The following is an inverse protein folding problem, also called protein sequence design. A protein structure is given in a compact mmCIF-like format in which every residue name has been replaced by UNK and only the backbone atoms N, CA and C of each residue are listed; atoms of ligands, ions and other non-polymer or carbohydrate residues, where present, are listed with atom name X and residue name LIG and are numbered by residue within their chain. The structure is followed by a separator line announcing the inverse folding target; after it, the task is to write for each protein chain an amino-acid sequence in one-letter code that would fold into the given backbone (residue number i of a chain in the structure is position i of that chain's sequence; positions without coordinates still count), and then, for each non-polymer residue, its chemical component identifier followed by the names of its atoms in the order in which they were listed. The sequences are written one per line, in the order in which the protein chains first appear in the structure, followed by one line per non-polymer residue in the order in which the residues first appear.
data_IF_456678996414
#
_entry.id   IF_456678996414
#
_cell.length_a   1.000
_cell.length_b   1.000
_cell.length_c   1.000
_cell.angle_alpha   90.00
_cell.angle_beta   90.00
_cell.angle_gamma   90.00
#
_symmetry.space_group_name_H-M   'P 1'
#
loop_
_entity.id
_entity.type
_entity.pdbx_description
1 polymer ?
#
# COMPACT_ATOMS: atom_id res chain seq x y z
N UNK A 1 11.44 13.31 19.54
CA UNK A 1 11.90 14.19 18.16
C UNK A 1 12.04 15.24 19.07
N UNK A 2 12.83 16.91 18.89
CA UNK A 2 13.36 17.66 19.51
C UNK A 2 12.45 18.97 18.92
N UNK A 3 11.77 19.40 19.78
CA UNK A 3 11.53 20.84 19.30
C UNK A 3 10.18 21.49 19.49
N UNK A 4 9.94 22.63 19.71
CA UNK A 4 8.08 23.46 19.33
C UNK A 4 7.56 23.38 18.26
N UNK A 5 7.08 23.44 17.63
CA UNK A 5 6.03 23.58 16.46
C UNK A 5 6.27 25.07 16.25
N UNK A 6 7.16 25.85 15.42
CA UNK A 6 7.33 27.29 14.96
C UNK A 6 5.86 27.26 13.52
N UNK A 7 5.31 28.39 14.01
CA UNK A 7 4.14 28.68 12.77
C UNK A 7 4.94 28.49 11.77
N UNK A 8 3.92 27.77 10.37
CA UNK A 8 4.36 27.54 9.19
C UNK A 8 4.30 29.04 8.43
N UNK A 9 5.77 29.59 7.77
CA UNK A 9 5.86 30.37 6.84
C UNK A 9 5.23 29.63 5.56
N UNK A 10 4.10 29.94 4.87
CA UNK A 10 3.59 29.81 3.51
C UNK A 10 4.54 29.84 2.52
N UNK A 11 5.96 31.06 2.79
CA UNK A 11 6.68 31.06 1.79
C UNK A 11 8.29 30.23 1.89
N UNK A 12 8.07 29.07 3.30
CA UNK A 12 8.91 28.24 3.63
C UNK A 12 9.09 27.33 2.62
N UNK A 13 10.43 26.36 2.10
CA UNK A 13 10.25 25.35 1.51
C UNK A 13 11.11 24.16 2.35
N UNK A 14 10.58 23.01 2.53
CA UNK A 14 10.92 21.96 3.15
C UNK A 14 11.07 20.77 2.37
N UNK A 15 12.15 19.81 3.02
CA UNK A 15 12.98 18.92 1.99
C UNK A 15 11.58 17.39 2.04
N UNK A 16 11.22 17.03 0.35
CA UNK A 16 10.84 15.73 0.82
C UNK A 16 11.29 14.50 2.06
N UNK A 17 10.07 13.67 2.23
CA UNK A 17 10.68 12.26 2.73
C UNK A 17 11.41 11.68 1.35
N UNK A 18 11.95 10.78 2.42
CA UNK A 18 12.20 10.05 0.86
C UNK A 18 11.72 8.90 -0.08
N UNK A 19 10.65 8.47 0.58
CA UNK A 19 9.61 8.12 0.09
C UNK A 19 8.45 8.91 -0.61
N UNK A 20 8.46 10.28 -0.56
CA UNK A 20 7.30 11.24 -0.75
C UNK A 20 8.63 11.76 -2.55
N UNK A 21 9.77 11.90 -2.23
CA UNK A 21 10.90 12.15 -3.72
C UNK A 21 10.70 10.68 -4.54
N UNK A 22 10.67 9.59 -3.99
CA UNK A 22 10.83 8.39 -4.80
C UNK A 22 9.15 8.46 -5.32
N UNK A 23 8.19 8.60 -5.15
CA UNK A 23 6.82 8.57 -5.48
C UNK A 23 6.67 10.13 -6.34
N UNK A 24 7.05 11.81 -6.12
CA UNK A 24 7.74 12.43 -6.63
C UNK A 24 8.16 12.17 -8.28
N UNK A 25 9.30 11.66 -8.14
CA UNK A 25 9.77 11.12 -9.24
C UNK A 25 9.90 10.23 -10.27
N UNK A 26 8.51 9.04 -9.98
CA UNK A 26 7.49 8.27 -10.47
C UNK A 26 6.54 8.98 -11.32
N UNK A 27 5.89 10.36 -10.49
CA UNK A 27 4.99 10.75 -11.50
C UNK A 27 5.41 11.71 -12.19
N UNK A 28 6.86 12.28 -12.30
CA UNK A 28 7.35 12.96 -13.44
C UNK A 28 8.00 12.23 -14.56
N UNK A 29 7.97 10.85 -14.09
CA UNK A 29 8.85 9.59 -15.21
C UNK A 29 7.04 9.21 -16.18
N UNK A 30 6.02 9.43 -15.40
CA UNK A 30 5.13 8.29 -15.57
C UNK A 30 3.90 9.20 -15.20
N UNK A 31 3.74 10.77 -15.84
CA UNK A 31 2.53 11.79 -15.48
C UNK A 31 1.15 11.54 -16.19
N UNK A 32 0.42 11.70 -14.81
CA UNK A 32 -1.20 11.39 -15.44
C UNK A 32 -1.32 9.91 -15.46
N UNK A 33 -0.63 9.10 -14.52
CA UNK A 33 -0.66 7.79 -14.15
C UNK A 33 -1.54 7.56 -12.87
N UNK A 34 -2.40 6.63 -12.47
CA UNK A 34 -3.42 5.94 -11.22
C UNK A 34 -2.66 5.12 -10.44
N UNK A 35 -1.44 4.98 -11.01
CA UNK A 35 -0.80 4.05 -10.38
C UNK A 35 -0.50 4.06 -8.34
N UNK A 36 -1.00 4.90 -7.90
CA UNK A 36 -0.61 5.62 -6.84
C UNK A 36 -1.82 6.45 -6.41
N UNK A 37 -2.87 6.36 -6.88
CA UNK A 37 -4.33 6.97 -6.26
C UNK A 37 -4.63 5.60 -5.60
N UNK A 38 -5.29 6.28 -4.48
CA UNK A 38 -5.95 5.40 -3.35
C UNK A 38 -7.32 5.78 -2.93
N UNK A 39 -7.65 5.18 -3.47
CA UNK A 39 -9.57 5.45 -4.32
C UNK A 39 -10.27 4.59 -3.08
N UNK A 40 -11.06 5.34 -2.38
CA UNK A 40 -12.09 4.16 -1.35
C UNK A 40 -13.51 5.24 -1.68
N UNK A 41 -14.39 4.29 -1.59
CA UNK A 41 -15.86 4.76 -1.50
C UNK A 41 -16.68 4.26 -0.76
N UNK A 42 -17.51 4.97 -0.01
CA UNK A 42 -18.36 4.60 1.27
C UNK A 42 -19.94 4.21 0.62
N UNK A 43 -20.74 3.46 0.81
CA UNK A 43 -21.95 4.36 0.69
C UNK A 43 -22.99 4.45 1.95
N UNK A 44 -22.82 5.78 2.02
CA UNK A 44 -23.62 6.33 3.31
C UNK A 44 -25.79 5.81 3.46
N UNK A 45 -26.07 5.79 4.27
CA UNK A 45 -27.49 5.69 4.21
C UNK A 45 -28.24 6.05 5.66
N UNK A 46 -28.75 7.49 5.27
CA UNK A 46 -29.87 8.20 6.87
C UNK A 46 -29.88 9.55 6.50
N UNK A 47 -29.90 10.20 7.46
CA UNK A 47 -30.31 11.67 7.42
C UNK A 47 -28.83 12.60 7.49
N UNK A 48 -27.88 12.16 6.53
CA UNK A 48 -26.33 12.84 6.40
C UNK A 48 -26.42 14.55 6.28
N UNK A 49 -26.02 15.02 7.27
CA UNK A 49 -25.10 16.64 6.86
C UNK A 49 -24.66 16.83 6.39
N UNK A 50 -24.50 17.19 4.81
CA UNK A 50 -23.54 17.63 4.15
C UNK A 50 -22.87 18.86 4.40
N UNK A 51 -23.23 19.74 4.87
CA UNK A 51 -22.62 21.07 5.75
C UNK A 51 -22.06 20.74 6.82
N UNK A 52 -22.40 19.59 7.62
CA UNK A 52 -21.14 19.48 8.63
C UNK A 52 -20.18 18.77 8.22
N UNK A 53 -20.26 17.35 7.44
CA UNK A 53 -19.77 16.40 6.76
C UNK A 53 -18.21 17.56 5.93
N UNK A 54 -18.64 18.40 5.52
CA UNK A 54 -17.87 19.68 4.79
C UNK A 54 -17.15 20.51 5.74
N UNK A 55 -17.61 20.41 6.72
CA UNK A 55 -16.71 21.44 7.97
C UNK A 55 -15.88 20.44 8.91
N UNK A 56 -16.21 19.02 9.21
CA UNK A 56 -15.26 18.70 9.67
C UNK A 56 -14.42 17.99 8.58
N UNK A 57 -14.10 18.18 7.79
CA UNK A 57 -13.02 17.84 6.73
C UNK A 57 -12.03 18.87 6.19
N UNK A 58 -12.74 20.19 6.38
CA UNK A 58 -12.04 21.68 6.92
C UNK A 58 -11.12 21.62 8.38
N UNK A 59 -11.71 21.23 9.20
CA UNK A 59 -11.17 20.90 10.36
C UNK A 59 -9.82 20.24 10.08
N UNK A 60 -9.81 18.72 9.30
CA UNK A 60 -9.01 18.01 9.20
C UNK A 60 -7.49 18.16 8.35
N UNK A 61 -8.37 18.98 6.91
CA UNK A 61 -7.25 19.84 6.33
C UNK A 61 -6.58 21.02 6.96
N UNK A 62 -7.22 21.85 7.94
CA UNK A 62 -6.66 22.73 8.75
C UNK A 62 -5.54 22.45 9.79
N UNK A 63 -5.61 20.81 9.90
CA UNK A 63 -5.09 20.21 11.24
C UNK A 63 -3.72 19.37 10.39
N UNK A 64 -3.87 18.67 9.49
CA UNK A 64 -2.96 17.90 8.52
C UNK A 64 -2.48 18.64 7.23
N UNK A 65 -1.13 19.06 7.43
CA UNK A 65 -0.66 19.92 6.74
C UNK A 65 -0.51 19.10 5.53
N UNK A 66 -0.16 17.96 5.47
CA UNK A 66 -0.02 17.21 4.31
C UNK A 66 -1.17 17.20 3.73
N UNK A 67 -2.27 17.87 4.19
CA UNK A 67 -3.53 17.74 2.89
C UNK A 67 -3.59 19.01 2.58
N UNK A 68 -2.65 19.70 2.33
CA UNK A 68 -2.21 21.30 1.99
C UNK A 68 -1.14 21.53 1.33
N UNK A 69 -0.24 20.43 1.08
CA UNK A 69 0.85 20.50 0.89
C UNK A 69 0.89 20.77 -1.06
N UNK A 70 1.51 21.43 -1.30
CA UNK A 70 1.90 21.39 -2.74
C UNK A 70 3.15 20.91 -2.61
N UNK A 71 3.65 19.83 -4.31
CA UNK A 71 5.19 19.63 -4.22
C UNK A 71 5.79 20.11 -5.51
N UNK A 72 5.99 20.88 -5.59
CA UNK A 72 7.21 21.37 -6.55
C UNK A 72 8.76 21.20 -7.25
N UNK A 73 9.19 21.91 -7.96
CA UNK A 73 10.76 21.47 -8.16
C UNK A 73 11.18 22.99 -8.51
N UNK A 74 12.33 23.23 -7.92
CA UNK A 74 13.41 24.58 -8.48
C UNK A 74 14.24 23.90 -8.91
N UNK A 75 15.23 24.06 -9.80
CA UNK A 75 16.53 23.74 -10.84
C UNK A 75 16.79 22.16 -10.44
N UNK A 76 15.60 21.19 -10.44
CA UNK A 76 15.51 20.02 -10.03
C UNK A 76 15.35 19.14 -8.62
N UNK A 77 15.01 20.22 -7.71
CA UNK A 77 15.52 19.76 -6.16
C UNK A 77 13.98 20.11 -6.06
N UNK A 78 13.27 18.68 -5.81
CA UNK A 78 11.70 18.81 -5.16
C UNK A 78 11.75 19.15 -3.79
N UNK A 79 10.50 19.97 -3.70
CA UNK A 79 10.10 20.68 -2.31
C UNK A 79 8.83 20.76 -2.05
N UNK A 80 8.48 20.51 -0.72
CA UNK A 80 7.06 20.43 0.05
C UNK A 80 7.22 22.34 -0.07
N UNK A 81 5.84 22.38 -0.31
CA UNK A 81 5.53 23.98 0.09
C UNK A 81 4.28 23.69 0.95
N UNK A 82 3.98 24.15 2.08
CA UNK A 82 2.40 24.09 2.76
C UNK A 82 1.84 25.10 2.94
N UNK A 83 0.42 24.89 2.46
CA UNK A 83 -0.33 26.12 2.06
C UNK A 83 -1.10 26.90 3.25
N UNK A 84 -1.37 28.08 3.08
CA UNK A 84 -2.59 28.16 4.40
C UNK A 84 -3.72 27.46 4.53
N UNK A 85 -4.11 27.40 5.46
CA UNK A 85 -5.84 26.42 5.65
C UNK A 85 -6.51 27.54 4.97
N UNK A 86 -7.27 26.22 3.99
CA UNK A 86 -8.77 26.65 3.56
C UNK A 86 -9.78 26.09 3.43
N UNK A 87 -10.89 26.83 3.26
CA UNK A 87 -11.95 25.75 3.54
C UNK A 87 -11.96 24.71 2.54
N UNK A 88 -11.97 22.99 3.46
CA UNK A 88 -12.22 22.47 2.01
C UNK A 88 -13.58 22.21 1.35
N UNK A 89 -13.34 21.75 0.19
CA UNK A 89 -14.18 21.13 -1.04
C UNK A 89 -14.58 20.17 -0.88
N UNK A 90 -16.53 20.34 -0.62
CA UNK A 90 -17.15 18.71 -0.65
C UNK A 90 -18.26 18.46 -1.58
N UNK A 91 -18.18 18.82 -3.39
CA UNK A 91 -19.10 18.92 -4.25
C UNK A 91 -19.51 17.74 -4.03
N UNK A 92 -21.35 18.48 -4.43
CA UNK A 92 -22.70 17.39 -3.91
C UNK A 92 -22.80 16.99 -5.79
N UNK A 93 -22.53 15.83 -6.20
CA UNK A 93 -23.33 15.71 -7.62
C UNK A 93 -24.28 14.96 -7.52
N UNK A 94 -25.58 14.85 -8.38
CA UNK A 94 -26.87 14.13 -8.25
C UNK A 94 -26.78 13.23 -9.56
N UNK A 95 -27.05 11.88 -9.05
CA UNK A 95 -26.81 10.47 -10.22
C UNK A 95 -28.35 9.95 -10.08
N UNK A 96 -28.07 9.85 -11.11
CA UNK A 96 -29.60 8.73 -11.73
C UNK A 96 -29.92 7.50 -10.88
N UNK A 97 -28.39 6.43 -11.54
CA UNK A 97 -28.83 5.33 -10.87
C UNK A 97 -27.25 4.82 -10.99
N UNK A 98 -27.38 3.53 -10.74
CA UNK A 98 -25.72 2.88 -10.16
C UNK A 98 -24.72 2.43 -11.26
N UNK A 99 -25.42 2.75 -12.19
CA UNK A 99 -24.49 2.76 -13.55
C UNK A 99 -23.59 3.74 -13.46
N UNK A 100 -24.50 5.27 -13.61
CA UNK A 100 -23.65 6.71 -13.86
C UNK A 100 -22.65 7.05 -12.63
N UNK A 101 -23.11 6.31 -11.21
CA UNK A 101 -22.19 6.46 -10.13
C UNK A 101 -21.15 5.27 -10.27
N UNK A 102 -21.17 4.10 -10.81
CA UNK A 102 -19.65 3.20 -11.24
C UNK A 102 -19.13 3.95 -12.22
N UNK A 103 -19.92 4.53 -13.34
CA UNK A 103 -18.98 5.29 -13.90
C UNK A 103 -17.96 6.64 -13.55
N UNK A 104 -18.88 7.22 -12.62
CA UNK A 104 -18.38 8.48 -11.56
C UNK A 104 -17.22 8.09 -11.00
N UNK A 105 -17.50 7.22 -10.00
CA UNK A 105 -16.50 6.68 -9.30
C UNK A 105 -15.00 6.47 -9.61
N UNK A 106 -15.38 5.35 -11.33
CA UNK A 106 -14.08 5.30 -11.90
C UNK A 106 -13.47 6.28 -12.21
N UNK A 107 -13.75 7.55 -13.18
CA UNK A 107 -13.60 8.77 -13.56
C UNK A 107 -12.69 9.17 -12.38
N UNK A 108 -13.25 9.40 -10.90
CA UNK A 108 -12.66 9.87 -9.90
C UNK A 108 -11.06 8.90 -9.66
N UNK A 109 -11.66 7.95 -9.80
CA UNK A 109 -9.77 6.96 -9.45
C UNK A 109 -9.19 7.44 -10.07
N UNK A 110 -9.25 7.52 -11.07
CA UNK A 110 -8.41 7.77 -12.29
C UNK A 110 -7.88 9.05 -12.86
N UNK A 111 -9.10 10.07 -12.30
CA UNK A 111 -8.48 11.73 -12.86
C UNK A 111 -7.24 11.83 -11.90
N UNK A 112 -6.35 12.56 -13.22
CA UNK A 112 -4.95 13.07 -12.69
C UNK A 112 -4.73 14.20 -11.35
N UNK A 113 -3.53 13.68 -10.83
CA UNK A 113 -3.46 15.12 -9.87
C UNK A 113 -2.43 16.25 -10.48
N UNK A 114 -2.64 17.24 -9.72
CA UNK A 114 -1.57 18.47 -9.63
C UNK A 114 -1.13 18.49 -8.52
N UNK A 115 -0.08 17.75 -8.01
CA UNK A 115 0.67 17.67 -7.19
C UNK A 115 0.95 19.13 -6.52
N UNK A 116 1.54 20.27 -7.58
CA UNK A 116 1.66 21.92 -7.76
C UNK A 116 0.75 22.35 -7.25
N UNK A 117 -0.59 21.77 -7.30
CA UNK A 117 -1.77 22.61 -6.72
C UNK A 117 -1.54 22.64 -5.18
N UNK A 118 -1.28 21.59 -4.48
CA UNK A 118 -1.77 21.54 -3.09
C UNK A 118 -2.51 21.14 -2.78
N UNK A 119 -3.29 19.88 -3.36
CA UNK A 119 -4.53 19.45 -3.29
C UNK A 119 -4.24 17.96 -3.34
N UNK A 120 -3.68 17.14 -2.60
CA UNK A 120 -3.06 15.40 -2.93
C UNK A 120 -4.31 14.85 -2.79
N UNK A 121 -5.45 15.49 -2.75
CA UNK A 121 -6.75 14.07 -2.24
C UNK A 121 -8.11 15.03 -3.16
N UNK A 122 -8.62 14.48 -3.31
CA UNK A 122 -10.28 14.71 -3.50
C UNK A 122 -11.31 14.24 -2.83
N UNK A 123 -12.24 14.88 -2.48
CA UNK A 123 -13.69 14.03 -1.70
C UNK A 123 -14.78 14.96 -2.47
N UNK A 124 -15.69 13.91 -3.15
CA UNK A 124 -17.14 14.34 -3.35
C UNK A 124 -18.17 13.41 -3.17
N UNK A 125 -19.39 13.72 -3.31
CA UNK A 125 -20.21 13.64 -2.28
C UNK A 125 -21.29 13.28 -4.02
N UNK A 126 -21.58 12.01 -3.67
CA UNK A 126 -22.81 11.47 -4.72
C UNK A 126 -24.18 10.91 -4.12
N UNK A 127 -24.96 12.13 -4.52
CA UNK A 127 -26.56 11.68 -4.17
C UNK A 127 -27.48 10.81 -4.82
N UNK A 128 -28.00 9.74 -4.41
CA UNK A 128 -28.53 8.75 -4.84
C UNK A 128 -30.05 9.24 -4.39
N UNK A 129 -30.44 9.35 -3.24
CA UNK A 129 -31.86 9.86 -2.87
C UNK A 129 -31.94 10.72 -1.53
N UNK A 130 -33.00 11.21 -1.00
CA UNK A 130 -32.94 11.82 -0.09
C UNK A 130 -32.35 11.57 1.16
N UNK A 131 -31.88 10.25 1.48
CA UNK A 131 -30.84 9.34 2.47
C UNK A 131 -30.11 8.53 2.09
N UNK A 132 -29.76 9.08 0.44
CA UNK A 132 -28.54 7.86 0.03
C UNK A 132 -27.52 8.39 -0.70
N UNK A 133 -26.87 8.24 -0.14
CA UNK A 133 -24.95 9.06 -0.30
C UNK A 133 -23.99 8.21 -0.62
N UNK A 134 -23.23 8.57 -1.50
CA UNK A 134 -21.84 7.83 -1.66
C UNK A 134 -20.88 8.49 -1.29
N UNK A 135 -19.94 8.46 -0.78
CA UNK A 135 -18.25 9.65 -0.42
C UNK A 135 -17.41 8.65 -1.23
N UNK A 136 -17.19 9.54 -1.84
CA UNK A 136 -15.97 8.93 -3.16
C UNK A 136 -14.73 10.09 -2.23
N UNK A 137 -13.32 9.23 -1.84
CA UNK A 137 -12.05 10.04 -1.10
C UNK A 137 -11.37 9.05 -2.41
N UNK A 138 -10.56 9.96 -2.90
CA UNK A 138 -9.27 9.41 -3.94
C UNK A 138 -8.23 10.33 -3.24
N UNK A 139 -7.28 9.49 -3.01
CA UNK A 139 -5.92 10.40 -2.35
C UNK A 139 -4.69 9.88 -3.18
N UNK A 140 -3.73 11.00 -3.37
CA UNK A 140 -2.61 10.14 -4.08
C UNK A 140 -1.42 9.96 -3.06
N UNK A 141 -0.68 8.87 -3.35
CA UNK A 141 -0.05 8.12 -2.15
C UNK A 141 0.91 8.88 -1.54
N UNK A 142 1.68 10.22 -2.19
CA UNK A 142 2.40 10.95 -1.77
C UNK A 142 1.91 11.63 -0.47
N UNK A 143 0.83 11.45 -0.12
CA UNK A 143 0.09 12.27 1.24
C UNK A 143 -0.55 11.31 2.15
N UNK A 144 -0.86 9.83 1.60
CA UNK A 144 -0.97 8.79 2.43
C UNK A 144 -0.49 7.60 2.18
N UNK A 145 -1.10 6.79 3.10
CA UNK A 145 -1.02 5.62 3.25
C UNK A 145 -1.64 4.44 3.95
N UNK A 146 -1.99 3.54 4.32
CA UNK A 146 -2.89 2.78 4.92
C UNK A 146 -3.58 3.15 6.54
N UNK A 147 -2.20 3.16 7.38
CA UNK A 147 -2.41 3.90 8.36
C UNK A 147 -3.28 5.23 8.43
N UNK A 148 -2.64 6.09 7.35
CA UNK A 148 -2.88 7.60 7.23
C UNK A 148 -4.65 7.89 6.56
N UNK A 149 -5.07 6.74 6.47
CA UNK A 149 -6.48 6.74 5.72
C UNK A 149 -7.25 6.73 6.75
N UNK A 150 -7.18 5.48 7.88
CA UNK A 150 -7.73 5.28 8.80
C UNK A 150 -7.71 6.31 9.94
N UNK A 151 -6.21 7.21 10.13
CA UNK A 151 -6.41 8.18 10.72
C UNK A 151 -7.68 9.41 10.10
N UNK A 152 -7.58 9.39 8.84
CA UNK A 152 -8.69 10.72 7.99
C UNK A 152 -9.97 10.30 8.39
N UNK A 153 -10.42 9.24 8.31
CA UNK A 153 -11.71 8.52 8.54
C UNK A 153 -11.81 8.92 9.97
N UNK A 154 -10.94 8.36 11.09
CA UNK A 154 -11.00 8.94 12.38
C UNK A 154 -11.65 10.18 13.00
N UNK A 155 -10.79 10.87 12.04
CA UNK A 155 -10.69 12.19 12.85
C UNK A 155 -12.12 13.18 12.07
N UNK A 156 -12.24 12.49 10.61
CA UNK A 156 -13.46 12.89 9.77
C UNK A 156 -14.87 12.61 10.50
N UNK A 157 -14.67 11.17 11.37
CA UNK A 157 -16.21 11.17 12.31
C UNK A 157 -16.32 11.63 13.52
N UNK A 158 -15.00 12.11 13.93
CA UNK A 158 -14.89 12.59 15.60
C UNK A 158 -15.42 14.23 15.10
N UNK A 159 -14.73 14.86 14.45
CA UNK A 159 -15.56 15.81 13.53
C UNK A 159 -16.75 16.22 13.33
N UNK A 160 -17.22 15.67 12.60
CA UNK A 160 -18.18 15.03 12.58
C UNK A 160 -19.69 15.15 13.22
N UNK A 161 -19.35 13.73 14.08
CA UNK A 161 -20.16 13.91 15.24
C UNK A 161 -20.19 14.92 16.26
N UNK A 162 -18.84 15.93 16.51
CA UNK A 162 -19.02 16.66 17.86
C UNK A 162 -19.80 17.75 16.64
N UNK A 163 -19.79 18.34 15.77
CA UNK A 163 -20.20 18.93 15.11
C UNK A 163 -22.12 18.78 15.11
N UNK A 164 -22.32 17.74 14.99
CA UNK A 164 -23.52 17.12 14.88
C UNK A 164 -24.40 17.45 16.14
N UNK A 165 -23.45 17.34 17.53
CA UNK A 165 -23.71 17.50 18.86
C UNK A 165 -23.62 19.31 19.29
N UNK A 166 -23.33 19.99 18.49
CA UNK A 166 -23.11 21.20 18.65
C UNK A 166 -21.83 21.65 19.82
N UNK A 167 -20.83 20.57 19.42
CA UNK A 167 -19.37 20.73 20.28
C UNK A 167 -18.56 21.72 19.43
N UNK A 168 -18.02 22.17 19.85
CA UNK A 168 -16.53 22.77 19.14
C UNK A 168 -15.53 20.92 18.88
N UNK A 169 -15.41 21.28 17.20
CA UNK A 169 -14.57 19.96 16.91
C UNK A 169 -13.36 20.16 17.42
N UNK A 170 -12.69 21.27 17.28
CA UNK A 170 -11.19 21.56 17.70
C UNK A 170 -11.02 21.07 18.87
N UNK A 171 -11.61 20.44 19.92
CA UNK A 171 -11.52 20.25 21.01
C UNK A 171 -12.21 18.36 21.28
N UNK A 172 -12.50 18.07 20.46
CA UNK A 172 -12.59 16.51 20.30
C UNK A 172 -11.29 15.82 19.84
N UNK A 173 -10.40 16.27 18.93
CA UNK A 173 -8.87 16.03 18.67
C UNK A 173 -7.67 16.72 19.21
N UNK A 174 -6.49 15.40 19.80
CA UNK A 174 -5.73 16.01 20.66
C UNK A 174 -4.84 16.53 19.39
N UNK A 175 -4.82 17.92 20.39
CA UNK A 175 -3.12 18.20 19.21
C UNK A 175 -1.95 17.24 19.15
N UNK A 176 -1.61 17.81 17.60
CA UNK A 176 -0.17 16.84 16.74
C UNK A 176 0.98 17.21 17.26
N UNK A 177 1.35 15.87 17.96
CA UNK A 177 2.87 16.76 18.55
C UNK A 177 3.80 17.03 17.56
N UNK A 178 3.67 16.02 16.34
CA UNK A 178 4.32 17.32 15.22
C UNK A 178 4.08 16.92 13.73
N UNK A 179 4.20 18.07 12.55
CA UNK A 179 3.69 18.25 11.50
C UNK A 179 4.44 16.85 10.91
N UNK A 180 3.61 16.68 9.56
CA UNK A 180 4.40 15.92 8.66
C UNK A 180 6.06 16.11 8.06
N UNK A 181 6.27 17.81 7.74
CA UNK A 181 7.53 18.12 7.38
C UNK A 181 8.37 17.99 8.42
N UNK A 182 8.29 18.28 9.52
CA UNK A 182 8.94 17.47 10.35
C UNK A 182 9.78 16.54 10.34
N UNK A 183 8.83 15.12 10.22
CA UNK A 183 9.46 13.99 10.06
C UNK A 183 10.27 13.96 8.54
N UNK A 184 9.79 14.16 7.64
CA UNK A 184 10.91 14.45 6.57
C UNK A 184 11.86 14.91 6.47
N UNK A 185 11.98 16.09 7.59
CA UNK A 185 13.26 16.20 7.61
C UNK A 185 14.36 15.49 8.64
N UNK A 186 13.54 14.98 9.86
CA UNK A 186 14.16 14.10 10.34
C UNK A 186 14.49 12.51 9.86
N UNK A 187 13.51 12.19 9.39
CA UNK A 187 13.76 10.98 8.64
C UNK A 187 15.63 11.40 7.50
N UNK A 188 15.29 12.81 6.80
CA UNK A 188 17.08 12.62 6.34
C UNK A 188 18.26 12.78 6.83
N UNK A 189 18.01 13.91 8.33
CA UNK A 189 18.80 13.52 9.37
C UNK A 189 19.35 12.70 9.79
N UNK A 190 18.56 11.65 10.32
CA UNK A 190 18.71 9.77 10.44
C UNK A 190 19.31 8.95 9.69
N UNK A 191 19.41 9.12 8.56
CA UNK A 191 20.35 8.72 7.60
C UNK A 191 21.19 9.43 6.86
N UNK A 192 22.33 9.47 7.33
CA UNK A 192 23.66 10.15 7.47
C UNK A 192 24.90 9.77 7.60
N UNK A 193 26.00 9.78 7.68
CA UNK A 193 27.32 9.49 7.65
C UNK A 193 27.30 8.14 7.65
N UNK A 194 28.20 7.65 8.97
CA UNK A 194 29.32 6.26 9.40
C UNK A 194 27.76 5.09 9.36
N UNK A 195 26.98 5.02 10.21
CA UNK A 195 25.60 4.50 10.37
C UNK A 195 25.01 3.73 9.73
N UNK A 196 24.58 4.72 8.19
CA UNK A 196 24.06 4.91 6.97
C UNK A 196 24.53 3.63 6.63
N UNK A 197 26.32 3.61 6.20
CA UNK A 197 27.45 2.92 5.76
C UNK A 197 26.71 1.71 6.03
N UNK A 198 27.06 1.46 7.49
CA UNK A 198 26.79 0.09 8.29
C UNK A 198 25.70 -0.17 7.66
N UNK A 199 24.30 0.28 7.70
CA UNK A 199 22.91 -0.24 7.39
C UNK A 199 23.28 -0.41 5.90
N UNK A 200 23.75 0.43 4.92
CA UNK A 200 23.72 -0.03 3.89
C UNK A 200 24.68 -1.41 3.03
N UNK A 201 25.69 -1.37 3.99
CA UNK A 201 26.71 -2.40 3.94
C UNK A 201 26.14 -3.71 4.19
N UNK A 202 24.95 -4.09 5.34
CA UNK A 202 24.05 -5.21 5.60
C UNK A 202 23.27 -5.21 4.21
N UNK A 203 22.25 -4.62 3.84
CA UNK A 203 21.62 -4.53 2.60
C UNK A 203 22.49 -4.87 1.57
N UNK A 204 23.57 -4.40 0.93
CA UNK A 204 24.82 -4.99 0.05
C UNK A 204 24.94 -6.19 0.32
N UNK A 205 25.52 -6.93 1.28
CA UNK A 205 25.30 -8.41 1.47
C UNK A 205 24.03 -9.23 1.34
N UNK A 206 23.09 -8.51 1.51
CA UNK A 206 21.75 -9.52 1.83
C UNK A 206 21.35 -9.70 0.10
N UNK A 207 21.54 -8.56 -0.72
CA UNK A 207 21.31 -8.38 -1.66
C UNK A 207 22.34 -8.52 -3.07
N UNK A 208 23.03 -9.16 -1.99
CA UNK A 208 24.36 -10.00 -3.44
C UNK A 208 23.78 -10.58 -4.73
N UNK A 209 24.04 -10.62 -5.76
CA UNK A 209 23.68 -11.53 -6.75
C UNK A 209 22.11 -11.85 -7.05
N UNK A 210 21.80 -10.91 -6.22
CA UNK A 210 19.69 -11.36 -6.00
C UNK A 210 19.71 -11.82 -7.39
N UNK A 211 19.22 -12.77 -8.21
CA UNK A 211 18.08 -12.68 -9.15
C UNK A 211 17.25 -12.12 -9.44
N UNK A 212 17.28 -11.58 -10.32
CA UNK A 212 15.71 -11.07 -10.83
C UNK A 212 14.68 -11.67 -11.01
N UNK A 213 13.61 -11.62 -10.11
CA UNK A 213 12.13 -12.45 -10.11
C UNK A 213 11.21 -12.05 -11.57
N UNK A 214 11.29 -13.00 -12.62
CA UNK A 214 10.95 -12.78 -14.04
C UNK A 214 10.16 -13.77 -13.80
N UNK A 215 8.44 -13.31 -13.55
CA UNK A 215 7.52 -14.39 -14.12
C UNK A 215 7.06 -13.98 -15.00
N UNK A 216 7.62 -13.32 -15.97
CA UNK A 216 6.59 -13.32 -17.16
C UNK A 216 7.76 -13.62 -18.29
N UNK A 217 8.83 -14.52 -18.55
CA UNK A 217 9.78 -14.10 -19.21
C UNK A 217 9.43 -14.20 -20.85
N UNK A 218 10.29 -13.48 -21.23
CA UNK A 218 9.86 -13.12 -22.93
C UNK A 218 9.04 -12.60 -23.15
N UNK A 219 7.94 -11.57 -22.80
CA UNK A 219 7.25 -10.97 -22.44
C UNK A 219 7.80 -9.55 -22.26
N UNK A 220 8.23 -8.87 -23.39
CA UNK A 220 8.50 -7.47 -23.55
C UNK A 220 7.71 -6.66 -23.24
N UNK A 221 7.94 -5.64 -22.33
CA UNK A 221 7.25 -4.25 -22.23
C UNK A 221 7.88 -3.17 -23.34
N UNK A 222 6.83 -3.46 -24.15
CA UNK A 222 7.64 -2.08 -25.62
C UNK A 222 6.64 -1.14 -25.45
N UNK A 223 7.59 -0.16 -25.45
CA UNK A 223 7.47 1.42 -24.85
C UNK A 223 7.28 1.39 -23.85
N UNK A 224 6.32 2.63 -24.08
CA UNK A 224 6.21 3.46 -22.31
C UNK A 224 5.13 2.70 -21.59
N UNK A 225 5.08 2.53 -20.09
CA UNK A 225 4.57 1.40 -19.12
C UNK A 225 3.36 1.84 -19.15
N UNK A 226 1.66 1.24 -19.15
CA UNK A 226 0.86 1.87 -19.50
C UNK A 226 0.25 1.87 -17.70
N UNK A 227 1.35 0.85 -16.95
CA UNK A 227 0.49 0.68 -15.42
C UNK A 227 -0.76 -0.14 -15.41
N UNK A 228 -1.51 -0.58 -16.45
CA UNK A 228 -2.77 -1.37 -16.77
C UNK A 228 -2.39 -2.56 -15.63
N UNK A 229 -3.55 -2.47 -15.46
CA UNK A 229 -3.60 -3.56 -14.10
C UNK A 229 -5.12 -3.93 -13.98
N UNK A 230 -5.13 -5.66 -13.68
CA UNK A 230 -6.47 -6.48 -13.00
C UNK A 230 -6.04 -6.59 -11.74
N UNK A 231 -7.36 -7.25 -10.67
CA UNK A 231 -7.35 -7.50 -9.63
C UNK A 231 -7.88 -9.08 -9.57
N UNK A 232 -7.00 -9.84 -8.80
CA UNK A 232 -9.04 -11.21 -8.42
C UNK A 232 -8.63 -11.23 -6.49
N UNK A 233 -10.04 -11.16 -6.47
CA UNK A 233 -9.92 -11.26 -5.07
C UNK A 233 -10.54 -12.85 -4.72
N UNK A 234 -10.26 -13.57 -4.16
CA UNK A 234 -10.60 -14.87 -3.52
C UNK A 234 -10.76 -15.15 -1.96
N UNK A 235 -11.60 -15.48 -1.63
CA UNK A 235 -11.75 -15.77 -0.42
C UNK A 235 -11.35 -17.24 0.04
N UNK A 236 -10.19 -17.14 1.10
CA UNK A 236 -9.84 -18.59 1.50
C UNK A 236 -10.65 -19.29 2.30
N UNK A 237 -10.23 -21.21 2.24
CA UNK A 237 -11.27 -21.57 3.13
C UNK A 237 -11.80 -21.05 4.58
N UNK A 238 -12.99 -21.62 5.23
CA UNK A 238 -13.41 -21.27 6.10
C UNK A 238 -12.33 -22.23 7.12
N UNK A 239 -11.86 -21.15 8.41
CA UNK A 239 -11.21 -21.89 9.21
C UNK A 239 -9.23 -21.97 9.10
N UNK A 240 -9.12 -21.93 7.53
CA UNK A 240 -7.85 -21.60 7.21
C UNK A 240 -6.98 -20.60 7.90
N UNK A 241 -7.34 -19.48 8.27
CA UNK A 241 -6.42 -18.15 8.97
C UNK A 241 -6.67 -18.60 10.61
N UNK A 242 -7.52 -19.31 10.56
CA UNK A 242 -7.06 -19.59 12.33
C UNK A 242 -6.19 -20.84 12.69
N UNK A 243 -6.15 -21.92 11.37
CA UNK A 243 -5.02 -22.73 11.50
C UNK A 243 -3.65 -22.36 11.41
N UNK A 244 -3.91 -21.32 10.33
CA UNK A 244 -2.46 -20.40 10.33
C UNK A 244 -1.81 -19.97 11.33
N UNK A 245 -2.81 -19.51 11.73
CA UNK A 245 -2.29 -18.51 12.87
C UNK A 245 -1.63 -19.31 14.38
N UNK A 246 -2.18 -20.33 14.53
CA UNK A 246 -1.60 -21.47 15.37
C UNK A 246 -0.71 -22.35 14.81
N UNK A 247 -0.35 -22.19 13.70
CA UNK A 247 0.77 -23.27 13.25
C UNK A 247 1.68 -22.21 13.36
N UNK A 248 2.04 -20.47 13.11
CA UNK A 248 2.52 -19.63 13.18
C UNK A 248 3.29 -19.81 14.54
N UNK A 249 1.78 -19.45 15.82
CA UNK A 249 2.63 -19.05 17.23
C UNK A 249 3.10 -20.77 17.28
N UNK A 250 2.37 -22.00 16.79
CA UNK A 250 3.37 -22.84 17.55
C UNK A 250 4.53 -23.04 16.74
N UNK A 251 5.19 -22.51 15.94
CA UNK A 251 6.91 -22.41 15.16
C UNK A 251 7.22 -21.36 15.76
N UNK A 252 6.95 -20.52 16.65
CA UNK A 252 7.71 -19.19 16.65
C UNK A 252 8.01 -17.80 16.15
N UNK A 253 6.95 -17.89 14.92
CA UNK A 253 7.04 -17.41 13.99
C UNK A 253 6.07 -16.03 14.02
N UNK A 254 5.61 -14.88 12.84
CA UNK A 254 4.87 -14.43 12.55
C UNK A 254 3.55 -15.13 11.48
N UNK A 255 2.52 -14.67 11.50
CA UNK A 255 1.62 -15.46 10.45
C UNK A 255 2.12 -14.68 9.02
N UNK A 256 2.57 -13.51 9.53
CA UNK A 256 3.02 -12.60 7.55
C UNK A 256 3.99 -13.65 7.62
N UNK A 257 5.69 -14.24 7.90
CA UNK A 257 6.65 -14.69 7.78
C UNK A 257 6.16 -16.29 7.19
N UNK A 258 5.36 -16.41 8.02
CA UNK A 258 4.70 -18.13 6.99
C UNK A 258 3.88 -17.89 6.00
N UNK A 259 3.00 -16.87 5.48
CA UNK A 259 2.28 -16.58 4.55
C UNK A 259 3.23 -16.35 3.11
N UNK A 260 4.43 -15.43 3.61
CA UNK A 260 5.55 -14.88 3.10
C UNK A 260 6.30 -16.32 2.60
N UNK A 261 6.58 -17.53 3.31
CA UNK A 261 7.11 -18.31 3.03
C UNK A 261 6.02 -19.43 2.13
N UNK A 262 5.22 -19.57 1.74
CA UNK A 262 4.20 -20.29 0.75
C UNK A 262 4.43 -19.04 -0.39
N UNK A 263 4.31 -17.57 -0.67
CA UNK A 263 4.57 -17.07 -1.40
C UNK A 263 6.08 -17.29 -1.93
N UNK A 264 6.98 -17.28 -1.46
CA UNK A 264 8.41 -17.61 -1.96
C UNK A 264 8.77 -19.03 -2.60
N UNK A 265 7.45 -19.87 -2.20
CA UNK A 265 8.02 -21.39 -2.46
C UNK A 265 7.07 -21.02 -4.12
N UNK A 266 6.19 -20.60 -3.88
CA UNK A 266 4.89 -20.09 -5.22
C UNK A 266 5.97 -19.47 -5.91
N UNK A 267 7.07 -18.28 -5.65
CA UNK A 267 7.72 -17.65 -6.56
C UNK A 267 9.01 -18.28 -7.53
N UNK A 268 9.34 -19.88 -6.10
CA UNK A 268 10.24 -21.00 -6.88
C UNK A 268 9.69 -21.32 -7.64
N UNK A 269 8.89 -22.10 -7.84
CA UNK A 269 7.94 -22.72 -8.44
C UNK A 269 7.63 -22.04 -10.17
N UNK A 270 7.19 -20.69 -10.09
CA UNK A 270 7.02 -20.20 -11.20
C UNK A 270 8.19 -18.94 -12.04
N UNK A 271 9.34 -19.79 -11.03
CA UNK A 271 10.50 -18.90 -11.73
C UNK A 271 11.56 -20.06 -12.11
N UNK A 272 11.25 -20.82 -11.68
CA UNK A 272 12.12 -22.46 -11.30
C UNK A 272 13.51 -22.04 -10.84
N UNK A 273 13.58 -20.89 -10.12
CA UNK A 273 14.51 -20.58 -9.38
C UNK A 273 14.41 -20.94 -7.53
N UNK A 274 15.47 -21.70 -6.80
CA UNK A 274 15.15 -21.99 -5.39
C UNK A 274 15.85 -20.87 -4.62
N UNK A 275 16.62 -19.47 -5.47
CA UNK A 275 16.86 -18.53 -4.50
C UNK A 275 15.64 -17.39 -5.03
N UNK A 276 14.70 -16.51 -4.54
CA UNK A 276 13.47 -15.43 -4.73
C UNK A 276 13.88 -14.68 -3.64
N UNK A 277 13.03 -13.40 -4.16
CA UNK A 277 12.84 -12.22 -3.14
C UNK A 277 11.48 -11.72 -3.88
N UNK A 278 10.84 -11.03 -2.60
CA UNK A 278 9.79 -10.17 -2.95
C UNK A 278 9.61 -9.21 -1.99
N UNK A 279 9.08 -8.22 -2.35
CA UNK A 279 9.44 -6.96 -1.35
C UNK A 279 8.11 -6.99 -0.72
N UNK A 280 8.26 -6.21 0.46
CA UNK A 280 6.75 -5.69 1.51
C UNK A 280 6.79 -4.55 2.02
N UNK A 281 5.81 -4.00 3.05
CA UNK A 281 6.30 -2.63 3.17
C UNK A 281 6.03 -3.10 4.57
N UNK A 282 7.26 -2.16 4.97
CA UNK A 282 6.80 -1.45 6.77
C UNK A 282 6.24 -0.28 6.99
N UNK A 283 5.37 -0.06 8.01
CA UNK A 283 4.71 1.25 8.66
C UNK A 283 5.20 1.87 8.51
N UNK A 284 6.33 1.98 8.72
CA UNK A 284 7.70 3.25 9.27
C UNK A 284 7.33 4.44 10.06
N UNK A 285 6.09 3.82 11.37
CA UNK A 285 5.83 4.04 12.56
C UNK A 285 6.49 4.44 13.75
N UNK A 286 7.65 4.04 14.06
CA UNK A 286 8.45 3.77 14.96
C UNK A 286 8.32 4.09 16.54
N UNK A 287 7.80 5.69 16.13
CA UNK A 287 7.55 6.64 16.93
C UNK A 287 6.28 6.79 16.86
N UNK A 288 6.02 6.96 18.60
CA UNK A 288 4.31 7.15 19.20
C UNK A 288 3.50 8.86 18.50
N UNK A 289 4.42 9.80 17.98
CA UNK A 289 4.30 10.75 17.57
C UNK A 289 3.88 10.80 15.97
N UNK A 290 4.07 10.12 15.58
CA UNK A 290 3.84 9.78 14.29
C UNK A 290 2.58 9.11 13.79
N UNK A 291 1.80 8.34 14.84
CA UNK A 291 0.66 7.46 14.86
C UNK A 291 -0.45 8.55 14.63
N UNK A 292 -0.85 9.75 14.64
CA UNK A 292 -1.72 10.47 14.65
C UNK A 292 -1.78 11.72 13.21
N UNK A 293 -0.49 11.17 12.79
CA UNK A 293 -0.32 11.95 11.62
C UNK A 293 -0.65 11.30 10.37
N UNK A 294 -1.29 12.21 9.37
CA UNK A 294 -1.09 12.01 8.07
C UNK A 294 -0.50 11.84 7.10
N UNK A 295 -0.42 11.43 5.98
CA UNK A 295 1.59 11.09 5.47
C UNK A 295 1.86 10.02 5.19
N UNK A 296 3.01 9.76 3.92
CA UNK A 296 3.13 8.53 3.50
C UNK A 296 4.84 8.43 4.58
N UNK A 297 4.66 7.66 4.89
CA UNK A 297 5.09 6.94 6.17
C UNK A 297 5.82 5.57 5.62
N UNK A 298 4.94 4.82 4.81
CA UNK A 298 5.62 3.20 3.93
C UNK A 298 7.05 3.01 3.66
N UNK A 299 7.16 1.93 4.23
CA UNK A 299 9.20 2.24 3.35
C UNK A 299 9.41 0.31 2.69
N UNK A 300 9.69 0.33 1.51
CA UNK A 300 9.50 -0.78 1.05
C UNK A 300 11.03 -1.55 1.66
N UNK A 301 11.23 -3.19 2.36
CA UNK A 301 11.83 -3.46 2.11
C UNK A 301 12.13 -5.11 0.88
N UNK A 302 12.87 -5.54 0.86
CA UNK A 302 13.45 -6.75 -0.01
C UNK A 302 13.37 -8.07 1.04
N UNK A 303 12.48 -9.20 0.95
CA UNK A 303 13.02 -10.28 1.57
C UNK A 303 13.51 -11.04 0.53
N UNK A 304 14.86 -12.22 0.79
CA UNK A 304 15.09 -12.67 0.43
C UNK A 304 15.11 -14.31 0.62
N UNK A 305 14.40 -15.19 -0.14
CA UNK A 305 14.35 -16.81 0.26
C UNK A 305 14.74 -17.60 -0.78
N UNK A 306 15.60 -18.58 0.12
CA UNK A 306 16.61 -19.37 -0.39
C UNK A 306 15.78 -20.64 -0.03
N UNK A 307 15.68 -21.71 -0.64
CA UNK A 307 15.08 -22.82 -0.66
C UNK A 307 15.88 -23.95 -1.30
N UNK A 308 17.09 -23.69 -1.59
CA UNK A 308 18.43 -24.68 -2.74
C UNK A 308 18.62 -25.67 -1.78
N UNK A 309 18.49 -25.97 -0.91
CA UNK A 309 19.16 -27.39 0.31
C UNK A 309 17.81 -27.98 0.57
N UNK A 310 16.67 -27.69 -0.36
CA UNK A 310 15.50 -28.48 0.14
C UNK A 310 15.03 -28.48 1.62
N UNK A 311 15.07 -27.04 2.27
CA UNK A 311 14.41 -26.80 3.61
C UNK A 311 13.41 -27.95 3.72
N UNK A 312 12.69 -28.14 4.91
CA UNK A 312 10.82 -28.30 5.84
C UNK A 312 10.80 -26.66 5.47
N UNK A 313 9.38 -26.80 5.28
CA UNK A 313 8.52 -25.25 5.39
C UNK A 313 8.93 -24.87 6.80
N UNK A 314 8.74 -25.48 7.73
CA UNK A 314 8.73 -24.66 9.27
C UNK A 314 10.58 -23.86 9.30
N UNK A 315 11.79 -24.35 8.64
CA UNK A 315 12.68 -23.93 8.64
C UNK A 315 12.55 -23.00 7.32
N UNK A 316 12.01 -23.11 6.36
CA UNK A 316 11.41 -21.48 5.31
C UNK A 316 11.15 -20.33 6.04
N UNK A 317 10.14 -20.71 7.15
CA UNK A 317 9.36 -19.87 7.84
C UNK A 317 10.02 -18.94 9.08
N UNK A 318 10.80 -20.24 9.41
CA UNK A 318 11.87 -19.45 10.87
C UNK A 318 12.92 -18.75 9.51
N UNK A 319 13.68 -18.68 8.67
CA UNK A 319 14.35 -18.30 8.20
C UNK A 319 14.28 -16.91 7.45
N UNK A 320 12.73 -17.02 7.07
CA UNK A 320 11.80 -15.49 6.54
C UNK A 320 11.77 -14.65 7.71
N UNK A 321 11.10 -15.38 8.89
CA UNK A 321 11.08 -14.54 10.12
C UNK A 321 12.30 -13.70 10.23
N UNK A 322 13.44 -14.46 10.58
CA UNK A 322 14.54 -13.58 10.84
C UNK A 322 15.49 -12.62 10.04
N UNK A 323 14.96 -13.14 8.55
CA UNK A 323 15.27 -11.88 7.33
C UNK A 323 14.00 -10.82 7.66
N UNK A 324 13.05 -11.16 7.99
CA UNK A 324 11.87 -9.91 8.23
C UNK A 324 12.50 -8.56 9.48
N UNK A 325 12.78 -9.72 10.57
CA UNK A 325 13.62 -8.84 11.93
C UNK A 325 14.45 -8.34 11.52
N UNK A 326 15.74 -8.68 10.86
CA UNK A 326 16.56 -8.46 10.38
C UNK A 326 16.23 -6.82 8.98
N UNK A 327 15.29 -7.13 8.25
CA UNK A 327 14.82 -5.65 7.47
C UNK A 327 14.57 -4.96 8.01
N UNK A 328 13.54 -4.85 9.61
CA UNK A 328 13.12 -3.92 10.64
C UNK A 328 14.27 -3.85 11.41
N UNK A 329 15.41 -3.86 12.07
CA UNK A 329 16.45 -3.94 12.49
C UNK A 329 17.60 -2.90 11.98
N UNK A 330 17.39 -3.09 10.32
CA UNK A 330 18.14 -2.73 9.27
C UNK A 330 18.11 -1.66 8.56
N UNK A 331 16.61 -1.29 9.17
CA UNK A 331 15.51 -0.49 8.01
C UNK A 331 16.21 0.76 7.78
N UNK A 332 16.37 1.12 6.29
CA UNK A 332 16.44 2.22 5.43
C UNK A 332 16.00 2.33 4.25
N UNK A 333 15.93 3.67 4.39
CA UNK A 333 14.90 3.89 2.91
C UNK A 333 15.05 3.67 1.52
N UNK A 334 14.30 2.70 0.97
CA UNK A 334 14.15 1.63 -0.06
C UNK A 334 15.39 2.90 -1.30
N UNK A 335 14.80 4.23 -1.70
CA UNK A 335 15.63 4.42 -2.25
C UNK A 335 16.87 4.92 -2.42
N UNK A 336 17.31 5.08 -1.43
CA UNK A 336 18.78 4.86 -0.81
C UNK A 336 19.62 3.33 -0.89
N UNK A 337 19.09 2.36 -0.79
CA UNK A 337 19.42 1.06 -1.13
C UNK A 337 19.42 1.07 -2.49
N UNK A 338 18.53 1.54 -3.27
CA UNK A 338 18.36 1.21 -4.79
C UNK A 338 19.65 2.08 -5.34
N UNK A 339 20.04 3.30 -4.81
CA UNK A 339 21.18 4.28 -5.11
C UNK A 339 22.48 3.50 -4.70
N UNK A 340 22.30 3.22 -3.81
CA UNK A 340 23.92 2.01 -3.45
C UNK A 340 23.95 0.86 -4.25
N UNK A 341 22.95 0.14 -4.47
CA UNK A 341 23.17 -1.16 -4.71
C UNK A 341 23.04 -0.92 -6.53
N UNK A 342 22.93 0.01 -6.74
CA UNK A 342 22.45 0.32 -8.67
C UNK A 342 22.28 -0.62 -9.56
N UNK A 343 21.51 -1.13 -9.33
CA UNK A 343 21.12 -2.48 -10.51
C UNK A 343 21.03 -2.13 -11.38
N UNK A 344 20.79 -3.20 -12.61
CA UNK A 344 20.60 -2.77 -13.64
C UNK A 344 18.99 -2.38 -13.61
N UNK A 345 18.45 -0.83 -14.02
CA UNK A 345 17.29 -0.36 -14.06
C UNK A 345 16.53 -1.16 -15.81
N UNK A 346 15.69 -1.73 -15.57
CA UNK A 346 14.56 -1.57 -17.09
C UNK A 346 13.34 -0.93 -16.92
N UNK A 347 13.04 0.08 -18.03
CA UNK A 347 11.99 0.74 -18.31
C UNK A 347 10.96 -0.29 -17.24
N UNK A 348 9.83 0.37 -16.46
CA UNK A 348 8.48 -0.04 -15.89
C UNK A 348 8.71 -1.25 -14.94
N UNK A 349 9.98 -1.21 -14.55
CA UNK A 349 9.90 -2.21 -13.79
C UNK A 349 10.68 -2.05 -12.46
N UNK A 350 10.29 -2.11 -10.69
CA UNK A 350 11.00 -1.78 -9.59
C UNK A 350 11.95 -2.49 -10.09
N UNK A 351 13.25 -1.64 -9.78
CA UNK A 351 15.14 -2.59 -9.62
C UNK A 351 15.26 -3.65 -8.73
N UNK A 352 14.92 -3.52 -8.30
CA UNK A 352 15.62 -4.35 -6.79
C UNK A 352 14.10 -5.73 -6.63
N UNK A 353 12.69 -5.49 -6.68
CA UNK A 353 11.37 -6.08 -6.65
C UNK A 353 10.46 -5.37 -7.18
N UNK A 354 9.95 -6.87 -7.99
CA UNK A 354 9.02 -6.68 -9.04
C UNK A 354 7.75 -7.26 -8.84
N UNK A 355 7.48 -8.24 -7.43
CA UNK A 355 6.61 -8.58 -7.03
C UNK A 355 6.59 -8.10 -5.38
N UNK A 356 5.26 -7.64 -4.76
CA UNK A 356 4.93 -7.02 -3.55
C UNK A 356 4.60 -8.47 -2.75
N UNK A 357 4.54 -8.80 -1.42
CA UNK A 357 3.30 -9.28 -0.89
C UNK A 357 3.21 -8.49 0.73
N UNK A 358 1.91 -8.54 1.23
CA UNK A 358 1.87 -7.83 2.47
C UNK A 358 0.17 -8.99 3.13
N UNK A 359 0.43 -8.61 4.67
CA UNK A 359 -0.50 -9.04 5.13
C UNK A 359 -1.39 -7.97 6.29
N UNK A 360 -2.60 -7.45 5.55
CA UNK A 360 -3.64 -6.49 6.14
C UNK A 360 -4.27 -7.03 7.01
N UNK A 361 -4.40 -6.41 8.15
CA UNK A 361 -4.74 -6.86 9.77
C UNK A 361 -6.29 -6.14 9.50
N UNK A 362 -6.86 -6.28 10.50
CA UNK A 362 -8.35 -5.56 10.46
C UNK A 362 -8.08 -4.19 11.12
N UNK A 363 -6.81 -4.09 11.77
CA UNK A 363 -6.13 -3.00 12.43
C UNK A 363 -5.41 -1.82 11.37
N UNK A 364 -5.23 -2.13 9.72
CA UNK A 364 -4.63 -1.94 9.25
C UNK A 364 -5.86 -1.58 7.63
N UNK A 365 -6.84 -1.76 7.90
CA UNK A 365 -8.08 -0.89 6.98
C UNK A 365 -8.32 0.22 7.57
N UNK A 366 -9.10 0.94 6.25
CA UNK A 366 -9.25 2.36 6.69
C UNK A 366 -9.73 2.50 7.61
N UNK A 367 -10.85 1.93 7.66
CA UNK A 367 -11.99 1.64 8.86
C UNK A 367 -13.35 2.18 7.92
N UNK A 368 -14.63 2.68 8.36
CA UNK A 368 -15.23 3.25 7.87
C UNK A 368 -15.82 4.65 8.24
N UNK A 369 -16.32 5.84 7.41
CA UNK A 369 -16.78 6.65 8.41
C UNK A 369 -17.88 6.09 9.31
N UNK A 370 -17.53 6.86 10.45
CA UNK A 370 -18.86 6.51 11.42
C UNK A 370 -19.69 7.53 12.01
N UNK A 371 -20.63 8.22 11.18
CA UNK A 371 -21.35 8.91 11.49
C UNK A 371 -22.40 8.76 12.21
N UNK A 372 -22.90 9.25 13.21
CA UNK A 372 -24.57 9.07 13.94
C UNK A 372 -25.16 9.58 13.18
N UNK A 373 -26.57 8.12 13.17
CA UNK A 373 -27.70 7.97 12.43
C UNK A 373 -27.34 7.93 11.16
N UNK A 374 -26.16 7.74 10.62
CA UNK A 374 -25.91 6.70 8.79
C UNK A 374 -24.94 5.41 9.13
N UNK A 375 -25.41 5.12 8.37
CA UNK A 375 -25.00 3.33 8.11
C UNK A 375 -23.86 3.91 6.95
N UNK A 376 -22.71 2.77 7.07
CA UNK A 376 -21.74 3.07 6.23
C UNK A 376 -21.71 1.53 5.44
N UNK A 377 -21.53 1.51 3.74
CA UNK A 377 -20.87 0.55 3.72
C UNK A 377 -19.88 0.64 2.60
N UNK A 378 -18.85 -0.49 2.22
CA UNK A 378 -17.92 -0.53 1.43
C UNK A 378 -17.86 -0.33 0.07
N UNK A 379 -18.11 0.36 -0.96
CA UNK A 379 -18.06 0.31 -2.43
C UNK A 379 -16.41 -0.19 -2.80
N UNK A 380 -16.68 -1.36 -3.26
CA UNK A 380 -15.00 -2.06 -3.95
C UNK A 380 -14.80 -1.11 -5.11
N UNK A 381 -13.62 -0.32 -4.70
CA UNK A 381 -13.46 0.56 -6.29
C UNK A 381 -11.80 0.36 -6.12
N UNK A 382 -11.13 -0.13 -7.72
CA UNK A 382 -10.30 -0.18 -8.12
C UNK A 382 -9.87 0.81 -9.43
N UNK A 383 -8.71 1.22 -9.22
CA UNK A 383 -8.12 2.34 -10.71
C UNK A 383 -8.21 1.40 -11.76
N UNK A 384 -7.70 0.30 -11.67
CA UNK A 384 -7.11 -0.71 -13.14
C UNK A 384 -5.74 -0.09 -13.55
N UNK A 385 -4.82 0.11 -12.01
CA UNK A 385 -3.36 0.23 -12.90
C UNK A 385 -2.72 0.12 -11.26
N UNK A 386 -1.61 -0.57 -11.71
CA UNK A 386 -0.94 -0.04 -10.37
C UNK A 386 1.01 -0.60 -10.63
N UNK A 387 1.79 0.09 -9.79
CA UNK A 387 3.08 -0.07 -10.06
C UNK A 387 4.15 -1.00 -10.07
N UNK A 388 3.23 -2.42 -9.23
CA UNK A 388 4.32 -3.44 -9.26
C UNK A 388 4.01 -4.73 -10.61
N UNK A 389 4.74 -5.53 -11.15
CA UNK A 389 4.38 -6.96 -12.01
C UNK A 389 3.48 -7.29 -11.38
N UNK A 390 3.42 -7.66 -9.82
CA UNK A 390 2.13 -8.42 -8.96
C UNK A 390 2.07 -8.17 -7.43
N UNK A 391 1.23 -7.79 -7.12
CA UNK A 391 1.04 -7.81 -5.36
C UNK A 391 0.09 -8.59 -4.67
N UNK A 392 0.68 -9.14 -3.60
CA UNK A 392 -0.35 -10.18 -3.35
C UNK A 392 -0.63 -9.96 -1.85
N UNK A 393 -1.46 -9.79 -1.47
CA UNK A 393 -2.17 -9.51 -0.30
C UNK A 393 -3.25 -10.38 0.50
N UNK A 394 -2.93 -10.47 1.44
CA UNK A 394 -3.81 -11.18 2.60
C UNK A 394 -4.57 -10.39 3.10
N UNK A 395 -5.82 -10.71 3.49
CA UNK A 395 -6.69 -9.44 4.27
C UNK A 395 -7.39 -10.47 5.30
N UNK A 396 -7.33 -9.84 6.68
CA UNK A 396 -8.11 -10.31 7.39
C UNK A 396 -9.31 -9.17 7.52
N UNK A 397 -10.85 -9.68 7.12
CA UNK A 397 -12.11 -9.18 6.96
C UNK A 397 -12.97 -10.23 7.70
N UNK A 398 -12.93 -9.34 9.25
CA UNK A 398 -13.79 -10.10 10.44
C UNK A 398 -13.65 -11.63 9.83
N UNK A 399 -14.42 -12.41 10.34
CA UNK A 399 -14.65 -13.92 9.76
C UNK A 399 -14.08 -14.21 8.49
N UNK A 400 -13.79 -13.50 7.81
CA UNK A 400 -13.30 -13.86 6.50
C UNK A 400 -11.63 -13.68 6.54
N UNK A 401 -11.24 -14.96 5.39
CA UNK A 401 -9.18 -14.12 4.68
C UNK A 401 -9.74 -14.58 3.66
N UNK A 402 -9.43 -13.25 2.91
CA UNK A 402 -9.18 -13.30 1.57
C UNK A 402 -7.99 -13.07 0.96
N UNK A 403 -7.41 -13.06 -0.26
CA UNK A 403 -6.64 -13.03 -1.15
C UNK A 403 -6.49 -12.55 -2.01
N UNK A 404 -5.63 -11.40 -2.29
CA UNK A 404 -6.16 -9.93 -3.37
C UNK A 404 -5.05 -10.67 -4.40
N UNK A 405 -4.57 -10.54 -5.61
CA UNK A 405 -3.77 -10.52 -6.19
C UNK A 405 -4.10 -9.65 -7.62
N UNK A 406 -3.04 -8.15 -7.64
CA UNK A 406 -3.24 -7.19 -8.14
C UNK A 406 -2.19 -7.47 -9.32
N UNK A 407 -2.32 -7.21 -10.51
CA UNK A 407 -1.27 -7.99 -11.23
C UNK A 407 -1.71 -6.82 -12.82
N UNK A 408 -0.09 -6.64 -13.31
CA UNK A 408 0.73 -6.20 -14.54
C UNK A 408 -0.63 -6.85 -15.55
N UNK A 409 -1.48 -6.26 -16.48
CA UNK A 409 -2.63 -6.68 -17.67
C UNK A 409 -1.39 -7.04 -18.91
N UNK A 410 -0.22 -6.26 -18.85
CA UNK A 410 0.79 -6.02 -19.69
C UNK A 410 1.66 -7.16 -20.16
N UNK A 411 1.81 -8.10 -18.78
CA UNK A 411 2.65 -9.49 -18.16
C UNK A 411 1.79 -10.46 -18.04
N UNK A 412 0.72 -10.85 -17.29
CA UNK A 412 -0.36 -11.56 -16.82
C UNK A 412 -1.62 -11.69 -17.53
N UNK A 413 -2.79 -12.06 -16.95
CA UNK A 413 -3.95 -12.49 -17.57
C UNK A 413 -4.99 -12.92 -16.28
N UNK A 414 -5.89 -12.96 -16.62
CA UNK A 414 -6.61 -13.48 -15.75
C UNK A 414 -6.39 -15.07 -14.72
N UNK A 415 -6.59 -16.32 -16.28
CA UNK A 415 -5.73 -17.54 -15.90
C UNK A 415 -4.12 -17.51 -15.18
N UNK A 416 -3.51 -16.57 -15.28
CA UNK A 416 -2.57 -16.59 -14.43
C UNK A 416 -2.88 -16.09 -12.80
N UNK A 417 -3.14 -14.87 -12.75
CA UNK A 417 -3.59 -14.52 -11.78
C UNK A 417 -4.28 -15.86 -10.36
N UNK A 418 -5.75 -16.68 -11.15
CA UNK A 418 -6.41 -17.56 -10.72
C UNK A 418 -5.12 -18.51 -10.59
N UNK A 419 -4.29 -19.00 -11.12
CA UNK A 419 -3.39 -20.31 -10.72
C UNK A 419 -2.79 -20.09 -10.26
N UNK A 420 -2.13 -18.32 -9.56
CA UNK A 420 -1.42 -18.07 -8.49
C UNK A 420 -2.46 -18.17 -7.32
N UNK A 421 -3.37 -17.85 -7.26
CA UNK A 421 -4.45 -18.02 -5.94
C UNK A 421 -4.48 -19.53 -5.96
N UNK A 422 -4.91 -20.10 -6.49
CA UNK A 422 -5.09 -21.54 -6.30
C UNK A 422 -3.38 -22.60 -5.79
N UNK A 423 -2.24 -22.14 -6.33
CA UNK A 423 -0.77 -22.43 -6.15
C UNK A 423 -0.84 -22.38 -4.16
N UNK A 424 -1.08 -20.86 -4.30
CA UNK A 424 -0.78 -20.50 -2.82
C UNK A 424 -1.85 -21.01 -1.69
N UNK A 425 -3.12 -21.37 -2.07
CA UNK A 425 -4.64 -21.61 -1.25
C UNK A 425 -3.66 -23.16 -0.67
N UNK A 426 -3.14 -24.14 -2.37
CA UNK A 426 -2.48 -25.88 -2.10
C UNK A 426 -1.66 -25.78 -1.12
N UNK A 427 -1.00 -24.51 -1.24
CA UNK A 427 0.57 -25.06 -0.11
C UNK A 427 0.24 -24.58 1.51
N UNK A 428 -0.80 -23.68 1.49
CA UNK A 428 -1.21 -23.36 2.50
C UNK A 428 -1.91 -24.07 3.49
N UNK A 429 -2.88 -24.93 2.56
CA UNK A 429 -3.85 -26.42 3.05
C UNK A 429 -2.58 -27.63 3.70
N UNK A 430 -1.21 -27.78 2.48
CA UNK A 430 -0.86 -28.54 2.86
C UNK A 430 0.03 -28.92 4.38
N UNK A 431 0.60 -27.03 4.69
CA UNK A 431 1.53 -26.90 5.08
C UNK A 431 0.87 -27.01 6.57
N UNK A 432 -0.32 -26.73 6.84
CA UNK A 432 -1.17 -26.79 7.75
C UNK A 432 -1.20 -28.23 8.20
N UNK A 433 -1.27 -29.18 7.47
CA UNK A 433 -1.49 -30.60 7.71
C UNK A 433 0.00 -31.20 8.44
N UNK A 434 0.66 -30.80 7.07
CA UNK A 434 2.08 -30.96 7.52
C UNK A 434 2.99 -29.68 7.37
N UNK A 435 3.63 -29.08 8.50
CA UNK A 435 4.45 -28.23 8.31
C UNK A 435 6.01 -28.68 8.08
N UNK A 436 6.58 -29.92 8.23
CA UNK A 436 7.60 -30.67 7.96
C UNK A 436 7.82 -31.11 6.99
N UNK A 437 6.68 -30.72 5.60
CA UNK A 437 7.23 -30.92 4.25
C UNK A 437 8.52 -30.34 3.93
N UNK A 438 8.87 -31.21 2.93
CA UNK A 438 10.59 -30.47 2.57
C UNK A 438 10.04 -29.48 1.45
N UNK A 439 10.58 -28.45 0.73
CA UNK A 439 10.09 -27.47 -0.17
C UNK A 439 10.40 -28.53 -1.19
N UNK A 440 10.98 -28.71 -2.07
CA UNK A 440 10.34 -30.10 -3.44
C UNK A 440 9.24 -30.85 -3.74
N UNK A 441 9.27 -31.49 -1.98
CA UNK A 441 7.75 -31.91 -1.91
C UNK A 441 6.95 -31.08 -2.39
N UNK A 442 6.47 -29.68 -1.71
CA UNK A 442 5.57 -28.55 -1.54
C UNK A 442 5.32 -28.21 -3.28
N UNK A 443 6.60 -28.31 -3.80
CA UNK A 443 6.64 -27.81 -5.57
C UNK A 443 6.26 -28.76 -6.27
N UNK A 444 6.23 -30.00 -5.92
CA UNK A 444 5.58 -31.34 -6.93
C UNK A 444 4.07 -30.98 -6.72
N UNK A 445 3.66 -30.68 -5.46
CA UNK A 445 2.22 -30.85 -5.24
C UNK A 445 1.39 -30.02 -5.38
N UNK A 446 2.28 -28.52 -6.01
CA UNK A 446 1.18 -27.40 -6.76
C UNK A 446 2.11 -27.20 -7.70
N UNK A 447 2.63 -28.06 -8.76
CA UNK A 447 3.11 -27.68 -10.35
C UNK A 447 2.27 -27.73 -11.14
N UNK A 448 2.20 -26.58 -11.34
CA UNK A 448 1.36 -26.75 -12.93
C UNK A 448 1.90 -27.91 -13.78
N UNK A 449 0.18 -28.12 -14.60
CA UNK A 449 0.41 -29.24 -15.38
C UNK A 449 1.59 -28.01 -16.54
N UNK A 450 1.94 -29.06 -17.30
CA UNK A 450 3.28 -27.97 -18.53
C UNK A 450 1.74 -27.29 -19.10
N UNK A 451 2.45 -25.96 -19.40
CA UNK A 451 1.51 -25.24 -20.25
C UNK A 451 1.68 -25.74 -21.66
N UNK A 452 0.88 -26.48 -22.66
CA UNK A 452 0.33 -26.93 -23.87
C UNK A 452 1.21 -25.29 -24.54
N UNK A 453 1.69 -24.97 -25.20
CA UNK A 453 2.28 -24.05 -26.15
C UNK A 453 0.53 -23.50 -26.85
N UNK A 454 0.27 -22.49 -27.23
CA UNK A 454 -0.83 -22.51 -28.17
C UNK A 454 -0.58 -22.16 -29.46
N UNK A 455 -1.22 -23.72 -30.07
CA UNK A 455 -0.91 -24.26 -31.11
C UNK A 455 -2.22 -23.92 -32.30
N UNK A 456 -1.83 -22.34 -33.00
CA UNK A 456 -2.91 -21.17 -32.98
C UNK A 456 -2.47 -19.95 -33.62
N UNK A 457 -2.00 -19.83 -35.17
CA UNK A 457 -2.00 -19.02 -35.86
C UNK A 457 -1.20 -19.16 -36.88
N UNK A 458 -1.55 -19.77 -37.62
CA UNK A 458 -0.90 -19.74 -39.00
C UNK A 458 -1.79 -18.90 -39.55
#
# INVERSE_FOLDING_TARGET
MPGSVGATDPAERYELSSGQEALWMFEQLAPGTAAYHVPLAFRLRGPLRADLLRAALTLVVRRQEVLRTAFREDDGDPYQLVLPPAEAELPLHEVADGAELADALHREAREPFDLAAGRPFRLRLFRLGPEEHVLSLVMHHIATDGWSLRVLIDELSAGYAALLAGKDPETVLPELPVPYRRYARWQRECFQGPELEELLGHWAQELRDLPAVDLAPGRSRRGRPSFAADRLVVRLDPGLHGALTQLARAAGVSLFSLLGSAFALALTERTGRPDTAFATLLAGRGEPELEPLIGYFVNMVVLRADVSDDPAFYEVSARLNAATLRAIDYEVPFGTVVRRLAPVRRPGRNPLAQVTMQLRTGGSAPGRPELPGVTSEDIDLYPGQHAFDATVTFIEDGPDFLLSIEYSTEAFDAPWAAGLADQLRGLLRIVVDRPGTRARKLLAAVARPPHEPDQGAS
#
